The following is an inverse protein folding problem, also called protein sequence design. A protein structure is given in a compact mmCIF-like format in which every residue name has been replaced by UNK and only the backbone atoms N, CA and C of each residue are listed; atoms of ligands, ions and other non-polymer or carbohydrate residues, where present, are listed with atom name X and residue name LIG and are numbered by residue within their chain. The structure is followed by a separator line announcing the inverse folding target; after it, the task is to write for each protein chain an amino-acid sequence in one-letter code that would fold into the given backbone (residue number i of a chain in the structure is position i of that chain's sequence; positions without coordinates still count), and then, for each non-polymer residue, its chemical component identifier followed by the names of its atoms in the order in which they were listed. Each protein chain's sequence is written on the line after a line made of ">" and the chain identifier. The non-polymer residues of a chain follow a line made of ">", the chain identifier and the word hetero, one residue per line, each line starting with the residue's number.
data_IF_664436665443
#
_entry.id   IF_664436665443
#
_cell.length_a   1.000
_cell.length_b   1.000
_cell.length_c   1.000
_cell.angle_alpha   90.00
_cell.angle_beta   90.00
_cell.angle_gamma   90.00
#
_symmetry.space_group_name_H-M   'P 1'
#
loop_
_entity.id
_entity.type
_entity.pdbx_description
1 polymer ?
#
# COMPACT_ATOMS: atom_id res chain seq x y z
N UNK A 1 -11.86 23.26 -9.09
CA UNK A 1 -11.80 21.50 -9.22
C UNK A 1 -10.92 20.65 -9.61
N UNK A 2 -10.17 19.81 -8.78
CA UNK A 2 -9.03 19.26 -8.81
C UNK A 2 -8.74 18.65 -10.21
N UNK A 3 -7.86 18.97 -10.81
CA UNK A 3 -7.88 18.16 -12.40
C UNK A 3 -7.09 16.55 -11.80
N UNK A 4 -6.99 15.80 -12.88
CA UNK A 4 -6.31 14.51 -12.69
C UNK A 4 -4.55 14.76 -12.17
N UNK A 5 -3.84 13.98 -11.44
CA UNK A 5 -2.69 14.29 -11.69
C UNK A 5 -1.78 14.52 -12.75
N UNK A 6 -1.84 13.94 -14.12
CA UNK A 6 -1.50 14.58 -15.55
C UNK A 6 -2.10 15.74 -15.98
N UNK A 7 -2.74 16.69 -14.87
CA UNK A 7 -3.32 17.93 -15.55
C UNK A 7 -4.71 17.69 -16.54
N UNK A 8 -5.01 16.69 -17.09
CA UNK A 8 -5.78 16.12 -17.60
C UNK A 8 -7.30 16.22 -17.00
N UNK A 9 -8.31 16.06 -17.51
CA UNK A 9 -9.80 15.64 -17.26
C UNK A 9 -10.12 13.90 -16.47
N UNK A 10 -10.74 13.76 -15.20
CA UNK A 10 -10.82 12.55 -15.18
C UNK A 10 -11.94 11.82 -15.85
N UNK A 11 -11.87 10.97 -15.98
CA UNK A 11 -13.26 9.93 -16.84
C UNK A 11 -14.35 9.57 -15.95
N UNK A 12 -14.24 10.13 -15.00
CA UNK A 12 -15.78 9.92 -14.20
C UNK A 12 -15.41 10.74 -12.87
N UNK A 13 -15.51 12.48 -13.53
CA UNK A 13 -15.13 13.65 -12.93
C UNK A 13 -16.19 13.29 -11.41
N UNK A 14 -17.26 12.95 -11.16
CA UNK A 14 -18.00 12.90 -9.78
C UNK A 14 -17.32 11.88 -9.07
N UNK A 15 -16.36 10.41 -9.51
CA UNK A 15 -16.15 10.28 -8.64
C UNK A 15 -14.31 10.86 -7.59
N UNK A 16 -13.79 11.70 -8.22
CA UNK A 16 -12.97 11.98 -7.57
C UNK A 16 -12.82 12.30 -6.61
N UNK A 17 -11.34 11.84 -5.84
CA UNK A 17 -11.31 11.97 -4.41
C UNK A 17 -10.23 13.12 -4.18
N UNK A 18 -10.41 13.95 -3.11
CA UNK A 18 -9.27 14.51 -2.80
C UNK A 18 -8.05 13.59 -1.85
N UNK A 19 -6.93 14.11 -1.36
CA UNK A 19 -6.09 13.80 -1.07
C UNK A 19 -6.19 13.02 0.12
N UNK A 20 -7.34 13.38 1.43
CA UNK A 20 -7.39 13.01 2.18
C UNK A 20 -7.94 12.16 2.49
N UNK A 21 -9.23 12.21 1.41
CA UNK A 21 -9.67 10.43 0.78
C UNK A 21 -9.43 9.94 0.38
N UNK A 22 -8.44 10.14 -0.68
CA UNK A 22 -7.47 9.06 -1.10
C UNK A 22 -6.49 8.12 0.00
N UNK A 23 -6.32 8.96 0.80
CA UNK A 23 -5.01 8.26 2.12
C UNK A 23 -5.75 7.28 3.08
N UNK A 24 -7.42 7.90 3.65
CA UNK A 24 -7.81 7.16 3.96
C UNK A 24 -8.14 5.71 3.35
N UNK A 25 -8.92 5.96 1.66
CA UNK A 25 -9.82 4.92 1.13
C UNK A 25 -8.11 3.98 0.86
N UNK A 26 -6.96 4.23 0.92
CA UNK A 26 -6.03 2.96 0.82
C UNK A 26 -5.20 2.52 1.84
N UNK A 27 -5.46 3.22 3.46
CA UNK A 27 -5.22 2.76 4.05
C UNK A 27 -5.94 2.37 4.95
N UNK A 28 -6.67 3.02 5.95
CA UNK A 28 -8.20 2.62 6.55
C UNK A 28 -9.11 1.83 5.67
N UNK A 29 -9.45 2.42 5.38
CA UNK A 29 -10.37 1.97 4.13
C UNK A 29 -9.80 0.09 3.51
N UNK A 30 -8.82 0.11 2.65
CA UNK A 30 -7.90 -1.29 2.63
C UNK A 30 -8.12 -2.11 3.69
N UNK A 31 -8.00 -1.60 4.77
CA UNK A 31 -8.07 -2.73 5.91
C UNK A 31 -8.82 -3.23 6.36
N UNK A 32 -10.36 -2.16 6.30
CA UNK A 32 -11.92 -2.71 6.33
C UNK A 32 -12.20 -3.42 5.61
N UNK A 33 -11.91 -3.45 3.66
CA UNK A 33 -12.16 -3.93 3.25
C UNK A 33 -11.85 -5.70 3.08
N UNK A 34 -10.50 -5.83 3.70
CA UNK A 34 -9.62 -7.06 3.95
C UNK A 34 -10.20 -7.79 5.18
N UNK A 35 -10.74 -7.02 5.86
CA UNK A 35 -10.97 -7.44 7.71
C UNK A 35 -9.71 -7.55 8.23
N UNK A 36 -9.07 -6.45 8.38
CA UNK A 36 -8.20 -6.16 9.03
C UNK A 36 -8.17 -4.96 10.02
N UNK A 37 -9.34 -3.97 10.05
CA UNK A 37 -9.17 -2.97 10.53
C UNK A 37 -8.74 -2.59 11.51
N UNK A 38 -8.47 -3.67 12.94
CA UNK A 38 -8.40 -3.88 13.78
C UNK A 38 -6.67 -4.10 14.00
N UNK A 39 -5.87 -4.03 13.15
CA UNK A 39 -4.92 -4.38 12.33
C UNK A 39 -3.51 -3.67 12.03
N UNK A 40 -4.64 -3.18 10.92
CA UNK A 40 -3.47 -2.27 9.67
C UNK A 40 -4.01 -1.04 9.70
N UNK A 41 -3.96 -0.39 8.53
CA UNK A 41 -4.60 1.03 8.15
C UNK A 41 -3.88 1.90 8.41
N UNK A 42 -3.66 2.19 10.22
CA UNK A 42 -3.96 3.53 10.86
C UNK A 42 -2.63 3.29 11.93
N UNK A 43 -1.63 4.78 11.92
CA UNK A 43 -0.74 4.48 12.95
C UNK A 43 -1.21 4.63 13.94
N UNK A 44 -1.15 3.62 14.99
CA UNK A 44 -1.63 3.61 16.56
C UNK A 44 -1.33 2.74 17.26
N UNK A 45 -0.62 2.63 18.59
CA UNK A 45 -0.26 1.59 19.22
C UNK A 45 -1.38 0.37 19.27
N UNK A 46 -0.68 -0.53 19.07
CA UNK A 46 -1.09 -2.38 18.82
C UNK A 46 -1.61 -2.66 17.90
N UNK A 47 -1.55 -1.92 16.48
CA UNK A 47 -1.51 -2.07 15.42
C UNK A 47 0.07 -2.61 14.56
N UNK A 48 -0.14 -3.01 13.38
CA UNK A 48 0.67 -3.50 12.73
C UNK A 48 1.63 -2.11 12.52
N UNK A 49 3.32 -2.28 12.97
CA UNK A 49 4.09 -1.23 11.89
C UNK A 49 4.23 -0.88 10.48
N UNK A 50 3.23 -0.98 9.98
CA UNK A 50 3.44 -0.53 8.41
C UNK A 50 3.15 0.60 8.23
N UNK A 51 4.12 1.15 7.58
CA UNK A 51 4.29 2.48 6.72
C UNK A 51 5.13 2.90 5.52
N UNK A 52 4.91 3.75 5.61
CA UNK A 52 5.68 5.00 4.30
C UNK A 52 6.30 5.79 4.71
N UNK A 53 7.03 6.05 4.24
CA UNK A 53 7.74 7.66 4.25
C UNK A 53 7.86 7.53 2.33
N UNK A 54 7.51 9.34 2.49
CA UNK A 54 7.82 9.53 0.66
C UNK A 54 8.54 10.50 1.03
N UNK A 55 8.67 10.77 -0.17
CA UNK A 55 10.73 11.49 -0.93
C UNK A 55 10.31 13.05 -0.26
N UNK A 56 8.99 13.41 -0.18
CA UNK A 56 8.38 14.27 0.14
C UNK A 56 7.35 14.57 0.46
N UNK A 57 6.64 16.07 1.18
CA UNK A 57 5.61 16.33 1.58
C UNK A 57 4.38 16.39 0.49
N UNK A 58 3.16 15.58 0.50
CA UNK A 58 2.34 14.71 -0.06
C UNK A 58 1.30 16.40 -0.27
N UNK A 59 1.06 17.13 0.65
CA UNK A 59 0.63 18.12 1.71
C UNK A 59 1.16 19.40 0.76
N UNK A 60 1.95 19.71 0.28
CA UNK A 60 2.61 20.91 0.33
C UNK A 60 3.30 21.20 -0.95
N UNK A 61 2.64 19.82 -2.09
CA UNK A 61 3.07 19.97 -3.56
C UNK A 61 2.15 20.16 -4.50
N UNK A 62 1.87 20.32 -5.70
CA UNK A 62 0.83 20.54 -6.77
C UNK A 62 0.66 19.37 -6.94
N UNK A 63 -0.19 18.63 -7.34
CA UNK A 63 -0.81 17.08 -7.78
C UNK A 63 0.11 16.24 -8.53
N UNK A 64 0.82 17.69 -9.97
CA UNK A 64 1.44 16.48 -10.66
C UNK A 64 2.84 15.97 -10.59
N UNK A 65 3.37 16.90 -8.99
CA UNK A 65 4.49 16.15 -8.25
C UNK A 65 4.20 15.19 -7.40
N UNK A 66 2.99 14.65 -7.40
CA UNK A 66 2.65 13.17 -6.83
C UNK A 66 3.36 11.91 -7.44
N UNK A 67 3.37 12.77 -9.05
CA UNK A 67 3.30 11.04 -9.76
C UNK A 67 4.86 11.08 -9.44
N UNK A 68 5.92 11.82 -9.44
CA UNK A 68 7.32 11.98 -9.20
C UNK A 68 7.74 11.40 -7.44
N UNK A 69 6.77 11.24 -6.73
CA UNK A 69 7.04 10.63 -5.69
C UNK A 69 7.28 9.22 -5.44
N UNK A 70 8.42 9.34 -4.20
CA UNK A 70 9.08 7.59 -4.06
C UNK A 70 9.31 7.37 -3.03
N UNK A 71 9.00 6.40 -2.14
CA UNK A 71 9.23 5.75 -1.10
C UNK A 71 10.62 5.65 -0.65
N UNK A 72 10.86 6.78 -0.07
CA UNK A 72 12.06 6.89 0.96
C UNK A 72 12.63 5.72 1.82
N UNK A 73 11.33 5.27 2.66
CA UNK A 73 11.23 3.95 3.39
C UNK A 73 9.85 3.52 3.37
N UNK A 74 10.34 1.96 3.43
CA UNK A 74 8.84 0.84 3.32
C UNK A 74 8.91 0.33 4.22
N UNK A 75 8.27 0.17 5.89
CA UNK A 75 8.32 -0.84 6.96
C UNK A 75 7.19 -1.65 7.02
N UNK A 76 7.50 -2.89 7.07
CA UNK A 76 6.33 -4.25 6.91
C UNK A 76 6.50 -4.74 8.17
N UNK A 77 5.34 -4.77 8.79
CA UNK A 77 5.50 -5.34 10.73
C UNK A 77 6.81 -4.70 11.33
N UNK A 78 7.18 -3.78 11.18
CA UNK A 78 7.93 -2.94 11.83
C UNK A 78 9.97 -3.44 11.45
N UNK A 79 9.38 -3.92 10.13
CA UNK A 79 10.72 -4.50 9.82
C UNK A 79 11.17 -3.43 8.23
N UNK A 80 12.47 -2.68 8.25
CA UNK A 80 12.50 -1.98 7.19
C UNK A 80 12.53 -2.79 6.45
N UNK A 81 11.56 -3.13 4.76
CA UNK A 81 11.57 -3.69 3.70
C UNK A 81 12.18 -3.07 2.66
N UNK A 82 12.32 -1.85 2.67
CA UNK A 82 13.27 -0.54 1.60
C UNK A 82 13.36 0.46 2.21
N UNK A 83 14.97 0.49 1.89
CA UNK A 83 15.37 1.87 3.05
C UNK A 83 16.63 2.53 1.91
N UNK A 84 15.90 3.56 1.29
CA UNK A 84 16.72 4.31 -0.10
C UNK A 84 17.86 5.48 0.53
N UNK A 85 17.97 5.64 1.89
CA UNK A 85 18.53 6.41 2.78
C UNK A 85 19.34 5.67 3.45
N UNK A 86 19.12 4.46 3.94
CA UNK A 86 20.02 3.54 4.40
C UNK A 86 20.27 4.02 6.45
N UNK A 87 19.02 4.45 6.29
CA UNK A 87 18.95 5.20 8.13
C UNK A 87 18.79 4.16 8.93
N UNK A 88 18.00 2.54 8.64
CA UNK A 88 17.44 1.71 9.38
C UNK A 88 18.34 0.53 9.22
N UNK A 89 19.08 0.66 8.91
CA UNK A 89 19.55 -0.76 7.89
C UNK A 89 19.81 -1.85 9.03
N UNK A 90 18.94 -3.05 8.56
CA UNK A 90 19.12 -4.38 9.23
C UNK A 90 19.28 -4.61 10.36
N UNK A 91 18.00 -4.79 11.17
CA UNK A 91 18.02 -5.29 12.40
C UNK A 91 17.05 -6.31 12.44
N UNK A 92 16.50 -7.39 11.60
CA UNK A 92 15.48 -8.52 11.75
C UNK A 92 15.53 -9.58 13.14
N UNK A 93 14.64 -8.53 13.76
CA UNK A 93 13.93 -9.15 15.40
C UNK A 93 12.26 -8.47 15.48
N UNK A 94 11.58 -9.39 14.32
CA UNK A 94 10.35 -9.79 14.00
C UNK A 94 10.10 -10.96 13.04
N UNK A 95 9.79 -12.11 13.69
CA UNK A 95 9.31 -13.27 12.60
C UNK A 95 8.88 -12.43 11.21
N UNK A 96 8.98 -12.90 10.14
CA UNK A 96 8.45 -12.53 8.91
C UNK A 96 6.51 -12.76 9.21
N UNK A 97 6.07 -11.83 9.65
CA UNK A 97 4.87 -11.72 9.67
C UNK A 97 4.34 -12.06 8.36
N UNK A 98 3.46 -13.45 8.18
CA UNK A 98 2.94 -13.51 6.65
C UNK A 98 2.12 -12.42 6.33
N UNK A 99 2.18 -11.46 5.30
CA UNK A 99 0.99 -11.10 5.02
C UNK A 99 -0.44 -11.73 4.28
N UNK A 100 -1.35 -12.26 5.23
CA UNK A 100 -2.48 -12.83 4.92
C UNK A 100 -2.71 -12.94 3.73
N UNK A 101 -2.84 -11.59 2.78
CA UNK A 101 -2.89 -10.90 1.03
C UNK A 101 -2.04 -11.47 0.21
N UNK A 102 -0.59 -11.77 1.24
CA UNK A 102 0.44 -11.76 -0.13
C UNK A 102 0.54 -12.94 -0.10
N UNK A 103 0.23 -14.20 0.46
CA UNK A 103 0.39 -15.69 0.72
C UNK A 103 -0.39 -15.95 -0.67
N UNK A 104 0.27 -15.84 -1.93
CA UNK A 104 -0.42 -15.94 -3.27
C UNK A 104 0.14 -17.65 -3.00
N UNK A 105 -1.42 -18.51 -3.39
CA UNK A 105 -0.65 -20.58 -3.24
C UNK A 105 -0.46 -20.35 -4.39
N UNK A 106 0.88 -20.43 -4.62
CA UNK A 106 1.77 -21.02 -5.78
C UNK A 106 1.44 -22.35 -6.20
N UNK A 107 0.38 -22.38 -7.44
CA UNK A 107 -0.24 -23.32 -8.13
C UNK A 107 1.29 -24.40 -7.71
N UNK A 108 1.86 -24.90 -7.78
CA UNK A 108 2.86 -26.24 -7.95
C UNK A 108 2.15 -27.50 -7.58
N UNK A 109 1.21 -28.30 -8.49
CA UNK A 109 0.36 -29.03 -8.67
C UNK A 109 -1.21 -29.25 -8.34
N UNK A 110 -1.60 -29.92 -9.49
CA UNK A 110 -3.30 -30.09 -9.55
C UNK A 110 -3.41 -30.90 -8.07
N UNK A 111 -4.09 -30.62 -7.37
CA UNK A 111 -5.03 -31.11 -6.25
C UNK A 111 -6.61 -31.16 -6.59
N UNK A 112 -7.15 -32.34 -6.41
CA UNK A 112 -8.77 -32.20 -7.07
C UNK A 112 -9.79 -31.63 -6.67
N UNK A 113 -9.01 -31.03 -5.36
CA UNK A 113 -9.78 -30.01 -4.46
C UNK A 113 -9.50 -28.62 -5.00
N UNK A 114 -8.65 -28.10 -6.33
CA UNK A 114 -8.90 -26.90 -6.41
C UNK A 114 -8.73 -26.88 -8.11
N UNK A 115 -9.55 -25.67 -8.76
CA UNK A 115 -9.79 -25.73 -10.13
C UNK A 115 -9.23 -24.33 -10.35
N UNK A 116 -7.73 -24.14 -11.26
CA UNK A 116 -6.77 -23.10 -11.82
C UNK A 116 -7.25 -22.71 -13.34
N UNK A 117 -8.02 -21.48 -13.35
CA UNK A 117 -7.86 -21.26 -14.78
C UNK A 117 -6.72 -20.73 -14.97
N UNK A 118 -6.81 -21.10 -15.94
CA UNK A 118 -5.34 -20.34 -17.18
C UNK A 118 -5.80 -19.88 -18.03
N UNK A 119 -5.36 -18.30 -18.47
CA UNK A 119 -6.12 -17.18 -19.36
C UNK A 119 -4.63 -17.61 -20.45
N UNK A 120 -4.85 -18.05 -21.64
CA UNK A 120 -4.27 -17.93 -22.77
C UNK A 120 -4.70 -16.72 -23.48
N UNK A 121 -3.18 -15.82 -24.22
CA UNK A 121 -3.58 -14.91 -24.39
C UNK A 121 -3.60 -15.14 -25.95
#
# INVERSE_FOLDING_TARGET
>A
MLPRLDGGDAWTTGERLDLDRTLEAYTKGGAGAFHHENSLGMLRTGYLADLVVWSGDLYSMEPAEILAQRADLTVVGGTAVHDARGELGGGASATPVQDPGGAGQSCTEPSADHHCHAHTH
#
